data_IF_765138022804
#
_entry.id   IF_765138022804
#
_cell.length_a   1.000
_cell.length_b   1.000
_cell.length_c   1.000
_cell.angle_alpha   90.00
_cell.angle_beta   90.00
_cell.angle_gamma   90.00
#
_symmetry.space_group_name_H-M   'P 1'
#
loop_
_entity.id
_entity.type
_entity.pdbx_description
1 polymer ?
#
# COMPACT_ATOMS: atom_id res chain seq x y z
N UNK A 1 5.62 -15.82 8.11
CA UNK A 1 4.61 -14.21 8.37
C UNK A 1 3.56 -14.73 9.41
N UNK A 2 3.09 -13.70 10.62
CA UNK A 2 1.95 -13.60 11.37
C UNK A 2 0.52 -13.63 10.58
N UNK A 3 -0.46 -14.24 10.50
CA UNK A 3 -1.47 -14.02 9.64
C UNK A 3 -2.31 -13.01 10.08
N UNK A 4 -1.78 -12.41 11.12
CA UNK A 4 -2.20 -11.36 11.88
C UNK A 4 -2.11 -10.06 11.46
N UNK A 5 -0.99 -10.35 10.31
CA UNK A 5 -0.07 -9.22 9.81
C UNK A 5 -0.93 -8.86 8.72
N UNK A 6 -1.42 -9.69 7.68
CA UNK A 6 -1.44 -9.63 6.47
C UNK A 6 -3.07 -9.44 6.44
N UNK A 7 -3.79 -9.81 7.82
CA UNK A 7 -5.24 -9.44 8.10
C UNK A 7 -5.35 -7.98 8.10
N UNK A 8 -4.25 -6.93 9.29
CA UNK A 8 -4.08 -5.69 9.02
C UNK A 8 -3.64 -5.03 8.01
N UNK A 9 -3.05 -5.84 7.18
CA UNK A 9 -2.64 -5.05 5.75
C UNK A 9 -3.53 -4.95 4.83
N UNK A 10 -4.57 -6.19 4.62
CA UNK A 10 -6.18 -6.06 3.91
C UNK A 10 -7.25 -4.82 4.58
N UNK A 11 -6.80 -4.86 5.89
CA UNK A 11 -8.30 -4.09 6.39
C UNK A 11 -7.53 -2.36 6.23
N UNK A 12 -6.67 -2.11 6.36
CA UNK A 12 -6.05 -1.00 6.56
C UNK A 12 -6.67 -0.40 4.74
N UNK A 13 -5.79 -1.21 3.58
CA UNK A 13 -5.87 -0.95 2.35
C UNK A 13 -7.36 -0.86 1.99
N UNK A 14 -8.46 -2.23 2.27
CA UNK A 14 -10.02 -2.04 2.13
C UNK A 14 -10.70 -0.68 2.69
N UNK A 15 -10.20 -0.30 3.86
CA UNK A 15 -10.73 1.41 4.43
C UNK A 15 -10.56 1.90 3.61
N UNK A 16 -9.30 2.12 3.23
CA UNK A 16 -9.25 3.03 2.22
C UNK A 16 -10.20 3.29 0.87
N UNK A 17 -10.05 1.96 0.45
CA UNK A 17 -10.87 1.73 -1.05
C UNK A 17 -12.32 1.75 -0.45
N UNK A 18 -12.72 1.48 0.70
CA UNK A 18 -14.03 2.05 1.06
C UNK A 18 -14.44 3.00 1.24
N UNK A 19 -13.65 4.27 2.01
CA UNK A 19 -13.76 5.52 1.81
C UNK A 19 -13.78 6.09 0.64
N UNK A 20 -12.77 5.67 -0.35
CA UNK A 20 -12.83 6.39 -1.89
C UNK A 20 -14.18 5.74 -2.54
N UNK A 21 -14.68 4.66 -2.39
CA UNK A 21 -16.11 4.22 -2.85
C UNK A 21 -17.62 5.04 -2.33
N UNK A 22 -17.38 5.55 -1.09
CA UNK A 22 -18.60 6.19 0.02
C UNK A 22 -18.05 7.61 -1.29
N UNK A 23 -17.13 7.94 -0.95
CA UNK A 23 -16.63 9.26 -1.73
C UNK A 23 -17.25 9.26 -3.00
N UNK A 24 -17.27 8.47 -3.90
CA UNK A 24 -17.37 7.86 -5.46
C UNK A 24 -19.04 7.96 -5.85
N UNK A 25 -19.74 7.11 -4.27
CA UNK A 25 -21.02 6.82 -4.62
C UNK A 25 -21.97 7.78 -4.13
N UNK A 26 -21.06 8.87 -2.92
CA UNK A 26 -22.35 10.54 -3.22
C UNK A 26 -22.17 11.10 -4.24
N UNK A 27 -21.04 11.07 -5.24
CA UNK A 27 -20.50 12.31 -5.96
C UNK A 27 -21.83 11.48 -6.91
N UNK A 28 -21.74 10.42 -7.58
CA UNK A 28 -23.13 9.57 -7.96
C UNK A 28 -24.13 9.99 -8.08
N UNK A 29 -24.22 10.00 -6.63
CA UNK A 29 -25.85 10.22 -6.20
C UNK A 29 -26.00 11.63 -5.97
N UNK A 30 -25.62 12.50 -6.58
CA UNK A 30 -25.45 14.03 -6.10
C UNK A 30 -26.03 14.01 -4.85
N UNK A 31 -25.19 13.59 -3.25
CA UNK A 31 -24.80 14.23 -2.32
C UNK A 31 -24.50 14.97 -1.84
N UNK A 32 -24.55 15.89 -1.21
CA UNK A 32 -23.41 17.02 -1.21
C UNK A 32 -23.44 17.63 0.08
N UNK A 33 -24.54 17.58 0.51
CA UNK A 33 -25.35 17.76 1.94
C UNK A 33 -24.95 16.52 3.33
N UNK A 34 -23.88 16.37 4.15
CA UNK A 34 -23.91 15.90 5.06
C UNK A 34 -25.27 15.81 6.15
N UNK A 35 -26.09 16.92 6.20
CA UNK A 35 -27.05 16.86 6.92
C UNK A 35 -28.34 15.37 6.94
N UNK A 36 -28.20 14.76 5.85
CA UNK A 36 -28.52 13.08 5.40
C UNK A 36 -27.86 12.42 6.40
N UNK A 37 -26.56 12.41 6.79
CA UNK A 37 -25.80 11.48 7.76
C UNK A 37 -26.51 11.59 9.39
N UNK A 38 -26.59 12.88 9.45
CA UNK A 38 -27.13 12.94 11.25
C UNK A 38 -27.94 11.80 11.68
N UNK A 39 -29.00 11.62 10.77
CA UNK A 39 -30.23 10.72 11.07
C UNK A 39 -29.81 9.34 11.31
N UNK A 40 -28.74 8.86 10.71
CA UNK A 40 -28.76 7.50 10.70
C UNK A 40 -27.32 7.03 12.06
N UNK A 41 -27.37 8.26 12.68
CA UNK A 41 -26.65 7.82 14.30
C UNK A 41 -26.86 6.67 14.45
N UNK A 42 -28.30 5.78 14.78
CA UNK A 42 -28.71 5.03 15.45
C UNK A 42 -27.97 3.74 14.91
N UNK A 43 -27.91 3.43 13.54
CA UNK A 43 -27.01 2.67 12.74
C UNK A 43 -25.23 2.25 12.46
N UNK A 44 -24.89 3.04 13.16
CA UNK A 44 -22.88 3.63 12.89
C UNK A 44 -22.85 2.20 12.88
N UNK A 45 -22.55 1.52 14.18
CA UNK A 45 -22.29 0.23 14.80
C UNK A 45 -22.43 -0.64 14.02
N UNK A 46 -23.94 -0.70 13.28
CA UNK A 46 -24.01 -1.50 12.13
C UNK A 46 -23.29 -1.82 11.15
N UNK A 47 -23.32 -0.31 10.45
CA UNK A 47 -22.50 0.06 9.48
C UNK A 47 -21.02 -0.14 9.62
N UNK A 48 -20.41 0.18 11.12
CA UNK A 48 -18.66 0.14 11.21
C UNK A 48 -18.85 -1.92 10.75
N UNK A 49 -19.74 -2.56 11.33
CA UNK A 49 -19.29 -3.73 11.58
C UNK A 49 -19.58 -4.07 9.86
N UNK A 50 -20.36 -4.08 9.36
CA UNK A 50 -20.55 -4.13 7.86
C UNK A 50 -19.20 -3.57 7.14
N UNK A 51 -18.85 -2.25 7.16
CA UNK A 51 -17.85 -1.69 7.09
C UNK A 51 -16.33 -2.58 7.33
N UNK A 52 -16.27 -3.21 7.98
CA UNK A 52 -14.83 -3.79 8.56
C UNK A 52 -15.17 -5.46 7.61
N UNK A 53 -16.17 -5.80 7.26
CA UNK A 53 -16.32 -7.42 6.64
C UNK A 53 -16.29 -6.65 5.46
N UNK A 54 -16.39 -6.08 4.48
CA UNK A 54 -16.37 -5.45 2.97
C UNK A 54 -15.07 -4.83 3.05
N UNK A 55 -14.59 -4.42 4.06
CA UNK A 55 -12.74 -3.79 3.96
C UNK A 55 -12.14 -4.87 3.76
N UNK A 56 -12.06 -5.73 4.81
CA UNK A 56 -11.71 -6.78 4.49
C UNK A 56 -11.69 -7.58 3.00
N UNK A 57 -12.82 -7.78 2.56
CA UNK A 57 -13.15 -8.40 1.37
C UNK A 57 -12.22 -7.37 0.11
N UNK A 58 -12.65 -5.90 0.16
CA UNK A 58 -11.53 -5.13 -0.60
C UNK A 58 -10.59 -5.35 -0.77
N UNK A 59 -10.13 -5.50 0.10
CA UNK A 59 -8.48 -5.58 1.20
C UNK A 59 -7.75 -6.91 0.13
N UNK A 60 -8.42 -7.86 0.45
CA UNK A 60 -8.06 -9.04 -0.53
C UNK A 60 -8.01 -8.69 -1.99
N UNK A 61 -8.87 -8.34 -2.64
CA UNK A 61 -9.17 -8.26 -3.82
C UNK A 61 -7.88 -7.81 -4.68
N UNK A 62 -7.96 -6.55 -4.09
CA UNK A 62 -6.79 -5.44 -4.42
C UNK A 62 -5.53 -6.10 -4.48
N UNK A 63 -5.92 -6.36 -3.00
CA UNK A 63 -4.24 -6.97 -2.76
C UNK A 63 -3.88 -8.36 -3.70
N UNK A 64 -4.67 -8.99 -4.53
CA UNK A 64 -4.29 -9.71 -5.53
C UNK A 64 -4.20 -8.83 -7.05
N UNK A 65 -4.82 -8.28 -7.16
CA UNK A 65 -4.46 -7.03 -8.16
C UNK A 65 -3.28 -6.34 -8.40
N UNK A 66 -2.77 -5.71 -7.01
CA UNK A 66 -2.23 -4.55 -6.57
C UNK A 66 -0.49 -5.52 -7.04
N UNK A 67 -0.52 -6.35 -7.08
CA UNK A 67 0.93 -7.18 -7.25
C UNK A 67 0.91 -7.42 -8.93
N UNK A 68 0.37 -7.64 -9.89
CA UNK A 68 0.33 -7.08 -11.22
C UNK A 68 0.91 -5.61 -11.75
N UNK A 69 -0.61 -4.65 -10.76
CA UNK A 69 -0.30 -3.18 -11.29
C UNK A 69 1.37 -2.22 -10.43
N UNK A 70 1.44 -3.15 -9.27
CA UNK A 70 2.52 -2.32 -8.55
C UNK A 70 4.11 -2.31 -9.29
N UNK A 71 4.05 -3.87 -10.18
CA UNK A 71 5.20 -4.08 -10.97
C UNK A 71 4.98 -3.53 -12.24
N UNK A 72 4.01 -2.95 -12.89
CA UNK A 72 3.80 -2.02 -13.86
C UNK A 72 3.91 -0.61 -13.30
N UNK A 73 3.53 -0.16 -12.28
CA UNK A 73 3.54 1.22 -11.79
C UNK A 73 5.58 1.54 -11.39
N UNK A 74 5.59 0.55 -10.77
CA UNK A 74 7.07 0.65 -10.59
C UNK A 74 8.66 0.60 -11.57
N UNK A 75 7.74 -0.33 -12.93
CA UNK A 75 8.60 -0.44 -13.86
C UNK A 75 8.69 0.62 -14.62
N UNK A 76 7.09 1.67 -14.90
CA UNK A 76 7.12 3.31 -15.32
C UNK A 76 7.81 3.94 -14.38
N UNK A 77 7.70 4.04 -13.12
CA UNK A 77 8.57 4.73 -12.48
C UNK A 77 10.21 5.04 -12.47
N UNK A 78 10.38 3.81 -12.50
CA UNK A 78 11.87 3.11 -12.33
C UNK A 78 12.17 4.13 -14.49
N UNK A 79 11.81 3.95 -15.45
CA UNK A 79 12.03 4.08 -16.62
C UNK A 79 11.88 5.61 -16.61
N UNK A 80 11.33 6.27 -15.99
CA UNK A 80 11.45 8.03 -15.50
C UNK A 80 12.73 8.59 -15.00
N UNK A 81 13.20 7.74 -13.62
CA UNK A 81 14.07 7.87 -12.84
C UNK A 81 15.57 7.52 -12.86
N UNK A 82 15.48 6.52 -13.85
CA UNK A 82 17.08 5.40 -14.23
C UNK A 82 16.09 4.58 -15.49
N UNK A 83 16.79 5.35 -16.76
CA UNK A 83 16.14 4.17 -17.77
C UNK A 83 17.38 2.84 -18.13
N UNK A 84 18.51 3.39 -16.84
CA UNK A 84 19.63 2.61 -17.57
C UNK A 84 19.18 1.03 -16.30
N UNK A 85 18.43 1.51 -15.11
CA UNK A 85 18.32 0.38 -13.92
C UNK A 85 17.05 -0.60 -14.36
N UNK A 86 16.61 -0.81 -15.98
CA UNK A 86 15.55 -1.49 -16.48
C UNK A 86 15.90 -3.23 -16.33
N UNK A 87 17.54 -3.21 -16.31
CA UNK A 87 17.84 -4.42 -16.01
C UNK A 87 17.73 -5.09 -14.51
N UNK A 88 17.89 -4.50 -13.70
CA UNK A 88 18.08 -4.48 -12.18
C UNK A 88 16.42 -5.06 -12.35
N UNK A 89 15.44 -4.97 -12.68
CA UNK A 89 13.66 -5.27 -12.63
C UNK A 89 13.49 -6.52 -12.93
N UNK A 90 14.82 -6.85 -14.32
CA UNK A 90 14.72 -7.90 -14.62
C UNK A 90 14.82 -9.40 -14.21
N UNK A 91 16.19 -9.18 -13.13
CA UNK A 91 16.79 -10.30 -12.22
C UNK A 91 15.40 -10.95 -11.19
N UNK A 92 14.58 -11.35 -11.52
CA UNK A 92 13.72 -11.96 -10.76
C UNK A 92 14.13 -13.27 -10.05
N UNK A 93 14.96 -13.81 -11.07
CA UNK A 93 15.55 -14.99 -10.57
C UNK A 93 17.10 -14.82 -9.49
N UNK A 94 17.60 -14.25 -9.16
CA UNK A 94 18.62 -13.78 -8.28
C UNK A 94 18.18 -13.07 -7.34
N UNK A 95 16.80 -12.49 -7.11
CA UNK A 95 15.98 -11.67 -6.65
C UNK A 95 15.56 -13.44 -5.43
N UNK A 96 15.15 -14.34 -6.56
CA UNK A 96 14.56 -15.51 -5.78
C UNK A 96 15.59 -16.56 -5.57
N UNK A 97 16.64 -16.65 -6.27
CA UNK A 97 17.65 -17.52 -5.15
C UNK A 97 17.91 -16.55 -4.21
N UNK A 98 18.64 -15.58 -3.68
CA UNK A 98 19.08 -14.80 -2.51
C UNK A 98 17.99 -14.94 -1.71
N UNK A 99 16.08 -15.17 -1.83
CA UNK A 99 15.43 -15.53 -0.71
C UNK A 99 15.64 -17.04 -0.42
N UNK A 100 15.56 -17.65 -1.29
CA UNK A 100 15.46 -19.29 -1.03
C UNK A 100 17.24 -19.28 0.13
N UNK A 101 17.92 -19.16 -0.32
CA UNK A 101 19.31 -19.09 0.24
C UNK A 101 18.98 -18.66 1.78
N UNK A 102 18.06 -17.57 1.90
CA UNK A 102 17.68 -16.86 2.86
C UNK A 102 17.60 -17.32 3.98
N UNK A 103 16.21 -18.01 3.43
CA UNK A 103 15.04 -18.90 3.84
C UNK A 103 15.83 -20.26 4.32
N UNK A 104 16.47 -20.71 3.55
CA UNK A 104 17.10 -22.47 3.87
C UNK A 104 18.13 -22.12 5.40
N UNK A 105 18.68 -21.21 5.36
CA UNK A 105 20.18 -20.72 6.04
C UNK A 105 20.24 -19.97 7.35
N UNK A 106 18.88 -18.81 7.20
CA UNK A 106 18.95 -18.11 8.56
C UNK A 106 18.21 -18.37 9.88
N UNK A 107 18.51 -17.77 10.53
CA UNK A 107 18.48 -17.51 11.99
C UNK A 107 16.22 -17.21 11.87
N UNK A 108 15.59 -17.74 12.74
CA UNK A 108 14.51 -16.99 12.88
C UNK A 108 13.75 -16.25 13.22
N UNK A 109 15.05 -15.32 13.72
CA UNK A 109 14.97 -13.61 13.99
C UNK A 109 15.00 -13.16 13.05
N UNK A 110 15.93 -13.44 12.09
CA UNK A 110 16.34 -13.15 11.09
C UNK A 110 15.05 -13.19 9.74
N UNK A 111 14.48 -14.11 10.06
CA UNK A 111 13.24 -13.82 8.78
C UNK A 111 12.18 -13.68 9.44
N UNK A 112 11.95 -13.71 10.58
CA UNK A 112 10.68 -12.70 11.22
C UNK A 112 10.92 -11.55 11.06
N UNK A 113 12.04 -10.87 10.81
CA UNK A 113 12.78 -9.26 10.40
C UNK A 113 12.34 -9.25 9.04
N UNK A 114 12.68 -9.63 8.21
CA UNK A 114 12.53 -9.50 7.17
C UNK A 114 11.52 -10.02 6.41
N UNK A 115 10.42 -10.72 6.99
CA UNK A 115 9.09 -10.96 6.96
C UNK A 115 8.31 -9.57 6.73
N UNK A 116 8.82 -9.09 8.10
CA UNK A 116 8.08 -7.42 8.85
C UNK A 116 8.37 -6.66 7.61
N UNK A 117 9.70 -6.50 7.31
CA UNK A 117 10.52 -5.53 6.19
C UNK A 117 9.65 -5.75 4.44
N UNK A 118 9.40 -6.79 4.07
CA UNK A 118 8.39 -7.12 3.36
C UNK A 118 6.78 -7.05 3.16
N UNK A 119 6.28 -7.05 4.20
CA UNK A 119 4.78 -6.79 4.38
C UNK A 119 4.76 -5.31 4.79
N UNK A 120 5.92 -4.66 5.35
CA UNK A 120 6.28 -3.12 5.06
C UNK A 120 5.85 -2.63 3.62
N UNK A 121 6.55 -3.12 2.96
CA UNK A 121 6.69 -2.73 1.63
C UNK A 121 5.24 -3.13 0.73
N UNK A 122 4.58 -4.23 1.10
CA UNK A 122 3.51 -4.48 -0.04
C UNK A 122 2.57 -3.77 0.62
N UNK A 123 2.61 -3.62 1.95
CA UNK A 123 1.43 -1.98 2.51
C UNK A 123 1.33 -0.82 1.86
N UNK A 124 2.79 -0.39 1.76
CA UNK A 124 3.36 0.98 1.05
C UNK A 124 2.79 0.77 -0.30
N UNK A 125 3.31 -0.34 -1.47
CA UNK A 125 2.96 -0.55 -2.21
C UNK A 125 1.47 -1.07 -3.06
N UNK A 126 0.55 -0.99 -2.29
CA UNK A 126 -1.07 -1.09 -2.57
C UNK A 126 -1.29 -0.06 -2.13
N UNK A 127 -0.94 0.42 -0.43
CA UNK A 127 -1.31 2.61 -0.32
C UNK A 127 -1.02 3.38 -1.87
N UNK A 128 0.24 3.16 -2.31
CA UNK A 128 0.34 3.87 -3.28
C UNK A 128 -0.49 4.13 -4.13
N UNK A 129 -1.28 2.60 -4.39
CA UNK A 129 -1.94 2.45 -5.56
C UNK A 129 -3.10 3.06 -5.62
N UNK A 130 -3.87 3.00 -4.18
CA UNK A 130 -5.19 3.09 -3.85
C UNK A 130 -5.54 4.42 -3.41
N UNK A 131 -4.33 5.34 -2.78
CA UNK A 131 -4.23 6.80 -2.44
C UNK A 131 -4.53 7.57 -2.92
N UNK A 132 -4.17 7.68 -4.67
CA UNK A 132 -4.62 8.29 -5.53
C UNK A 132 -6.37 8.43 -5.68
N UNK A 133 -6.96 7.46 -6.00
CA UNK A 133 -8.21 7.04 -6.17
C UNK A 133 -9.08 7.71 -4.94
N UNK A 134 -8.54 8.04 -3.64
CA UNK A 134 -9.20 8.48 -2.50
C UNK A 134 -8.80 10.04 -2.59
N UNK A 135 -7.63 10.03 -3.30
CA UNK A 135 -8.03 11.86 -3.13
C UNK A 135 -8.45 12.61 -4.18
N UNK A 136 -8.95 11.43 -5.44
CA UNK A 136 -9.71 11.97 -6.32
C UNK A 136 -11.11 12.30 -6.32
N UNK A 137 -11.75 11.17 -5.76
CA UNK A 137 -12.96 11.05 -5.15
C UNK A 137 -13.55 12.14 -4.15
N UNK A 138 -12.29 12.04 -2.89
CA UNK A 138 -12.66 13.27 -1.97
C UNK A 138 -12.11 14.67 -2.40
N UNK A 139 -11.76 14.88 -3.62
CA UNK A 139 -11.47 16.42 -3.83
C UNK A 139 -12.51 17.10 -4.54
N UNK A 140 -13.31 16.16 -5.65
CA UNK A 140 -14.34 16.32 -6.55
C UNK A 140 -15.44 16.42 -5.64
N UNK A 141 -15.70 15.89 -4.83
CA UNK A 141 -16.82 15.70 -3.53
C UNK A 141 -16.54 16.49 -2.59
N UNK A 142 -15.87 17.44 -1.91
CA UNK A 142 -15.41 18.03 -1.07
C UNK A 142 -15.67 19.47 -2.03
N UNK A 143 -14.90 19.80 -2.95
CA UNK A 143 -15.22 21.07 -3.91
C UNK A 143 -16.66 21.36 -4.38
N UNK A 144 -17.88 20.25 -4.47
CA UNK A 144 -19.15 20.86 -4.50
C UNK A 144 -20.02 20.89 -2.89
N UNK A 145 -19.24 20.10 -2.39
CA UNK A 145 -19.96 19.95 -0.73
C UNK A 145 -19.63 21.19 -0.20
N UNK A 146 -18.41 21.55 0.18
CA UNK A 146 -18.08 23.28 0.64
C UNK A 146 -17.48 24.44 0.12
N UNK A 147 -16.79 24.90 0.29
CA UNK A 147 -15.87 26.39 -0.41
C UNK A 147 -14.93 26.06 -0.54
N UNK A 148 -14.34 26.23 -1.94
CA UNK A 148 -13.33 26.05 -2.88
C UNK A 148 -12.37 26.45 -2.21
N UNK A 149 -11.77 27.36 -1.42
CA UNK A 149 -11.06 27.71 -0.59
C UNK A 149 -10.43 26.33 0.70
N UNK A 150 -11.34 26.15 1.24
CA UNK A 150 -11.33 24.65 2.27
C UNK A 150 -11.14 23.43 1.52
N UNK A 151 -12.05 22.97 0.39
CA UNK A 151 -11.33 21.79 -0.56
C UNK A 151 -9.90 22.07 -0.75
N UNK A 152 -9.59 23.03 -1.44
CA UNK A 152 -8.36 23.33 -2.19
C UNK A 152 -7.25 22.68 -0.98
N UNK A 153 -7.40 23.13 -0.07
CA UNK A 153 -6.21 23.21 1.24
C UNK A 153 -6.51 21.73 1.59
N UNK A 154 -7.74 21.11 1.97
CA UNK A 154 -7.93 19.71 2.00
C UNK A 154 -7.26 18.61 0.99
N UNK A 155 -7.27 18.96 -0.28
CA UNK A 155 -6.57 18.61 -1.06
C UNK A 155 -5.07 18.65 -1.09
N UNK A 156 -5.01 19.62 -1.24
CA UNK A 156 -3.08 20.59 -1.00
C UNK A 156 -2.58 19.09 -0.26
N UNK A 157 -3.27 19.09 1.37
CA UNK A 157 -2.59 18.30 2.03
C UNK A 157 -2.68 16.71 2.20
N UNK A 158 -3.75 16.32 1.24
CA UNK A 158 -3.69 15.03 1.27
C UNK A 158 -2.66 15.11 -0.20
N UNK A 159 -2.43 15.65 -1.00
CA UNK A 159 -1.48 15.33 -1.93
C UNK A 159 -0.04 15.48 -1.19
N UNK A 160 0.15 16.20 -0.55
CA UNK A 160 1.13 16.52 0.49
C UNK A 160 2.20 14.77 1.11
N UNK A 161 0.46 14.43 1.57
CA UNK A 161 0.68 13.22 2.28
C UNK A 161 1.24 11.98 1.35
N UNK A 162 0.48 12.11 0.47
CA UNK A 162 0.58 10.67 -1.07
C UNK A 162 2.39 11.10 -1.33
N UNK A 163 2.72 12.50 -1.20
CA UNK A 163 4.30 12.51 -1.87
C UNK A 163 4.94 11.91 -0.28
N UNK A 164 4.58 12.18 0.58
CA UNK A 164 5.54 10.98 1.46
C UNK A 164 5.40 10.06 1.90
N UNK A 165 4.20 9.17 1.45
CA UNK A 165 3.98 7.80 1.02
C UNK A 165 4.62 7.24 0.10
N UNK A 166 4.82 7.95 -1.18
CA UNK A 166 5.89 7.72 -2.23
C UNK A 166 6.98 7.61 -1.90
N UNK A 167 7.55 8.80 -1.19
CA UNK A 167 9.23 8.64 -0.15
C UNK A 167 9.12 7.89 0.37
N UNK A 168 8.60 7.28 1.42
CA UNK A 168 8.24 6.37 1.92
C UNK A 168 8.67 4.82 1.43
N UNK A 169 7.77 4.90 0.42
CA UNK A 169 8.28 3.59 -0.40
C UNK A 169 9.45 3.21 -1.33
N UNK A 170 10.14 4.37 -1.60
CA UNK A 170 11.21 4.31 -2.21
C UNK A 170 12.44 4.17 -1.13
N UNK A 171 12.02 4.79 0.23
CA UNK A 171 13.33 4.66 1.15
C UNK A 171 13.07 3.01 1.67
N UNK A 172 11.91 2.39 1.38
CA UNK A 172 11.65 1.14 2.49
C UNK A 172 12.43 -0.03 0.99
N UNK A 173 12.07 0.34 -0.03
CA UNK A 173 12.73 -0.03 -1.59
C UNK A 173 14.15 -0.49 -1.03
N UNK A 174 15.10 0.73 -0.69
CA UNK A 174 16.27 0.59 -0.23
C UNK A 174 16.75 0.09 0.84
N UNK A 175 15.85 -0.29 1.45
CA UNK A 175 16.60 -0.76 2.89
C UNK A 175 15.99 -2.15 2.75
N UNK A 176 15.35 -2.41 2.29
CA UNK A 176 15.37 -4.31 1.73
C UNK A 176 16.01 -4.42 1.09
N UNK A 177 16.31 -3.84 -0.34
CA UNK A 177 17.22 -4.31 -1.21
C UNK A 177 18.86 -4.39 -0.63
N UNK A 178 18.89 -3.71 0.35
CA UNK A 178 20.70 -3.74 0.92
C UNK A 178 20.32 -4.82 2.38
N UNK A 179 19.32 -4.92 2.77
CA UNK A 179 18.77 -6.25 4.05
C UNK A 179 19.33 -7.29 2.97
N UNK A 180 18.13 -7.77 2.08
CA UNK A 180 18.44 -9.12 1.33
C UNK A 180 20.22 -9.32 0.89
N UNK A 181 20.79 -8.24 0.14
CA UNK A 181 22.56 -8.46 0.08
C UNK A 181 22.64 -9.08 1.12
N UNK A 182 22.83 -7.89 2.10
CA UNK A 182 24.01 -8.36 3.30
C UNK A 182 23.58 -9.42 3.79
N UNK A 183 22.09 -10.15 3.51
CA UNK A 183 21.92 -11.59 4.51
C UNK A 183 22.44 -12.25 4.18
N UNK A 184 22.32 -12.56 2.68
CA UNK A 184 22.75 -13.28 1.58
C UNK A 184 24.30 -13.68 1.29
N UNK A 185 24.93 -12.41 1.75
CA UNK A 185 26.30 -12.44 1.56
C UNK A 185 26.55 -12.94 2.98
N UNK A 186 26.16 -12.91 3.93
CA UNK A 186 26.71 -13.12 5.22
C UNK A 186 26.31 -14.82 5.27
N UNK A 187 25.26 -15.34 4.75
CA UNK A 187 25.16 -16.57 4.79
C UNK A 187 26.46 -17.54 4.10
N UNK A 188 26.01 -16.96 2.94
CA UNK A 188 27.26 -17.42 1.94
C UNK A 188 28.93 -17.43 2.39
N UNK A 189 29.53 -16.68 3.05
CA UNK A 189 30.60 -16.27 3.90
C UNK A 189 30.43 -17.59 4.98
N UNK A 190 29.68 -17.99 5.72
CA UNK A 190 29.46 -19.27 6.45
C UNK A 190 29.67 -20.47 5.86
N UNK A 191 28.53 -20.66 4.68
CA UNK A 191 28.94 -22.04 3.78
C UNK A 191 30.55 -21.92 3.37
N UNK A 192 30.85 -20.85 2.67
CA UNK A 192 32.34 -20.85 2.57
C UNK A 192 33.63 -21.40 2.98
N UNK A 193 32.96 -21.05 4.40
CA UNK A 193 34.21 -21.50 5.74
C UNK A 193 33.77 -23.11 6.21
N UNK A 194 32.86 -23.98 6.20
CA UNK A 194 32.45 -24.91 6.66
C UNK A 194 32.99 -26.14 4.93
#
# INVERSE_FOLDING_TARGET
MSTTALVVEFIIVGLMLLVASIFGIFIILDIYSISALSTMKEYISIIAIFSLVFSYVLGISIHRVSFTISYLLKRILLKIIKPQSLKACIDDASWNEKQITIRQFASENLLKYIDYELSLQRLLDTTVFIYPLLIITSSIWLSHAYDQKISLTITLNNVGIYIIILMAMFVQHRINSNLMNKSYDFIKQLEEKK
#
